data_IF_472153501737
#
_entry.id   IF_472153501737
#
_cell.length_a   1.000
_cell.length_b   1.000
_cell.length_c   1.000
_cell.angle_alpha   90.00
_cell.angle_beta   90.00
_cell.angle_gamma   90.00
#
_symmetry.space_group_name_H-M   'P 1'
#
loop_
_entity.id
_entity.type
_entity.pdbx_description
1 polymer ?
#
# COMPACT_ATOMS: atom_id res chain seq x y z
N UNK A 1 -12.81 -0.35 -0.17
CA UNK A 1 -11.76 -0.61 -0.80
C UNK A 1 -10.75 -1.97 -0.24
N UNK A 2 -10.06 -3.10 -0.85
CA UNK A 2 -9.52 -3.93 -0.22
C UNK A 2 -8.52 -3.39 -0.07
N UNK A 3 -7.59 -3.15 0.55
CA UNK A 3 -5.98 -2.99 0.47
C UNK A 3 -5.46 -4.26 1.27
N UNK A 4 -6.14 -5.51 2.43
CA UNK A 4 -4.89 -6.65 2.35
C UNK A 4 -5.59 -7.25 1.23
N UNK A 5 -6.72 -7.70 0.55
CA UNK A 5 -6.45 -8.33 -0.77
C UNK A 5 -5.33 -8.00 -1.93
N UNK A 6 -4.81 -6.37 -1.72
CA UNK A 6 -3.92 -5.57 -2.77
C UNK A 6 -2.24 -6.25 -2.21
N UNK A 7 -2.75 -6.63 -1.06
CA UNK A 7 -1.25 -6.95 -0.18
C UNK A 7 -0.97 -8.93 -0.30
N UNK A 8 -1.61 -9.44 -0.71
CA UNK A 8 -1.45 -10.93 -1.01
C UNK A 8 -0.29 -11.71 -1.41
N UNK A 9 0.98 -10.50 -1.95
CA UNK A 9 2.01 -11.22 -2.22
C UNK A 9 2.80 -9.87 -2.12
N UNK A 10 4.37 -9.52 -1.49
CA UNK A 10 4.81 -8.32 -1.21
C UNK A 10 4.76 -7.40 -1.95
N UNK A 11 4.20 -6.10 -1.86
CA UNK A 11 4.13 -5.21 -2.63
C UNK A 11 4.23 -3.90 -2.03
N UNK A 12 5.15 -2.90 -2.56
CA UNK A 12 4.86 -1.36 -2.53
C UNK A 12 3.66 -0.87 -2.25
N UNK A 13 3.38 0.28 -1.44
CA UNK A 13 2.18 1.46 -1.57
C UNK A 13 2.10 1.43 -2.38
N UNK A 14 3.03 2.20 -3.92
CA UNK A 14 2.35 2.65 -5.01
C UNK A 14 1.95 1.76 -5.72
N UNK A 15 2.01 0.23 -5.46
CA UNK A 15 1.40 -0.59 -6.32
C UNK A 15 0.04 -0.82 -5.86
N UNK A 16 -0.10 -0.92 -4.83
CA UNK A 16 -1.82 -1.11 -3.62
C UNK A 16 -2.16 0.40 -3.95
N UNK A 17 -1.51 1.36 -4.14
CA UNK A 17 -2.62 2.97 -4.90
C UNK A 17 -3.26 2.61 -5.91
N UNK A 18 -2.17 2.15 -6.69
CA UNK A 18 -2.36 1.90 -8.55
C UNK A 18 -3.72 1.11 -8.48
N UNK A 19 -3.36 0.15 -7.84
CA UNK A 19 -4.80 -1.44 -8.10
C UNK A 19 -5.78 -0.59 -7.45
N UNK A 20 -6.05 0.21 -6.03
CA UNK A 20 -7.18 0.19 -5.03
C UNK A 20 -7.61 1.44 -5.93
N UNK A 21 -7.16 3.13 -6.51
CA UNK A 21 -7.36 3.63 -6.87
C UNK A 21 -7.53 3.78 -8.44
N UNK A 22 -8.50 3.28 -9.15
CA UNK A 22 -8.92 2.76 -10.31
C UNK A 22 -8.82 4.02 -11.76
N UNK A 23 -8.95 4.71 -11.23
CA UNK A 23 -8.78 5.95 -12.27
C UNK A 23 -7.47 6.33 -12.58
N UNK A 24 -7.73 7.33 -13.72
CA UNK A 24 -5.94 8.19 -14.47
C UNK A 24 -6.06 9.41 -13.14
N UNK A 25 -5.09 8.54 -12.26
CA UNK A 25 -4.42 10.00 -11.80
C UNK A 25 -3.61 10.50 -11.96
N UNK A 26 -3.19 12.02 -12.14
CA UNK A 26 -2.02 12.64 -12.81
C UNK A 26 -1.36 12.64 -11.48
N UNK A 27 0.32 12.86 -12.00
CA UNK A 27 1.33 12.81 -10.79
C UNK A 27 0.88 13.70 -9.73
N UNK A 28 0.02 14.43 -9.40
CA UNK A 28 -0.42 15.20 -8.09
C UNK A 28 -1.39 14.41 -7.63
N UNK A 29 -2.25 14.12 -7.98
CA UNK A 29 -3.11 13.00 -7.48
C UNK A 29 -2.26 11.58 -6.93
N UNK A 30 -1.63 10.80 -7.84
CA UNK A 30 -0.95 9.77 -7.09
C UNK A 30 0.30 10.31 -5.92
N UNK A 31 0.07 11.40 -5.47
CA UNK A 31 0.87 11.71 -4.36
C UNK A 31 0.12 11.27 -3.05
N UNK A 32 -1.01 11.96 -3.24
CA UNK A 32 -2.09 11.83 -2.05
C UNK A 32 -2.83 10.43 -2.67
N UNK A 33 -2.90 9.70 -3.47
CA UNK A 33 -3.22 8.17 -3.47
C UNK A 33 -2.50 7.54 -2.53
N UNK A 34 -0.99 7.59 -3.03
CA UNK A 34 0.19 6.93 -2.17
C UNK A 34 0.04 7.38 -1.18
N UNK A 35 -0.17 8.45 -0.21
CA UNK A 35 -0.21 8.98 0.75
C UNK A 35 -1.56 8.64 2.09
N UNK A 36 -2.87 8.81 1.55
CA UNK A 36 -3.74 7.67 1.66
C UNK A 36 -3.72 6.65 2.18
N UNK A 37 -3.08 5.69 1.11
CA UNK A 37 -2.38 3.92 1.05
C UNK A 37 -1.67 3.51 2.12
N UNK A 38 -1.05 4.48 2.47
CA UNK A 38 0.20 4.57 3.31
C UNK A 38 -0.64 4.39 4.87
N UNK A 39 -1.16 5.48 4.81
CA UNK A 39 -2.32 5.99 6.23
C UNK A 39 -3.09 4.51 6.50
N UNK A 40 -3.78 4.15 5.73
CA UNK A 40 -4.41 2.97 5.32
C UNK A 40 -3.67 1.11 5.80
N UNK A 41 -2.62 1.13 5.37
CA UNK A 41 -1.60 -0.09 5.47
C UNK A 41 -1.05 0.48 7.14
N UNK A 42 -0.74 1.37 7.93
CA UNK A 42 -0.21 1.78 9.01
C UNK A 42 -1.89 1.32 10.10
N UNK A 43 -2.76 1.46 9.43
CA UNK A 43 -3.67 1.16 10.36
C UNK A 43 -4.38 -0.28 9.83
N UNK A 44 -3.80 -1.17 9.36
CA UNK A 44 -4.03 -2.31 9.19
C UNK A 44 -2.25 -3.19 9.95
N UNK A 45 -1.37 -2.26 9.86
CA UNK A 45 -0.42 -2.95 10.40
C UNK A 45 -0.87 -3.25 12.20
N UNK A 46 -1.51 -1.98 12.41
CA UNK A 46 -1.90 -1.92 14.06
C UNK A 46 -2.37 -2.95 14.29
N UNK A 47 -3.59 -2.85 13.66
CA UNK A 47 -4.77 -3.89 13.37
C UNK A 47 -3.67 -5.42 13.44
N UNK A 48 -2.97 -5.86 13.30
CA UNK A 48 -1.77 -7.29 13.41
C UNK A 48 -2.45 -7.97 11.29
N UNK A 49 -3.21 -7.14 10.63
CA UNK A 49 -3.72 -7.91 9.52
C UNK A 49 -2.21 -8.04 7.93
N UNK A 50 -1.79 -7.01 8.02
CA UNK A 50 -0.58 -7.01 7.58
C UNK A 50 0.83 -6.75 8.34
N UNK A 51 1.93 -7.13 7.61
CA UNK A 51 3.33 -6.92 7.84
C UNK A 51 3.63 -6.30 7.14
N UNK A 52 5.29 -5.56 7.73
CA UNK A 52 5.82 -4.61 6.64
C UNK A 52 7.20 -5.18 6.50
N UNK A 53 8.16 -5.12 5.66
CA UNK A 53 9.08 -5.22 5.62
C UNK A 53 10.07 -4.35 4.34
N UNK A 54 11.44 -4.07 4.72
CA UNK A 54 12.25 -2.98 4.18
C UNK A 54 12.71 -4.68 2.69
N UNK A 55 13.08 -4.24 1.52
CA UNK A 55 13.89 -4.80 0.61
C UNK A 55 15.15 -4.16 0.86
N UNK A 56 16.04 -4.61 -0.11
CA UNK A 56 17.54 -4.64 -0.31
C UNK A 56 17.63 -3.01 -0.30
N UNK A 57 16.84 -2.43 -1.49
CA UNK A 57 16.96 -1.05 -1.66
C UNK A 57 16.43 0.14 -0.33
N UNK A 58 15.46 -0.73 1.05
CA UNK A 58 15.37 -0.08 2.19
C UNK A 58 13.57 0.35 1.70
N UNK A 59 12.88 0.12 0.36
CA UNK A 59 11.78 -0.01 0.67
C UNK A 59 10.84 -0.85 0.69
N UNK A 60 9.48 -0.19 1.58
CA UNK A 60 8.78 -1.08 2.15
C UNK A 60 7.83 -1.60 1.39
N UNK A 61 8.06 -2.61 1.49
CA UNK A 61 7.01 -3.70 1.51
C UNK A 61 5.79 -4.12 2.42
N UNK A 62 4.69 -4.32 1.72
CA UNK A 62 3.43 -4.96 2.71
C UNK A 62 2.79 -6.73 2.18
N UNK A 63 2.74 -6.90 3.06
CA UNK A 63 1.92 -8.31 2.69
C UNK A 63 0.73 -8.52 4.17
N UNK A 64 -0.42 -9.22 3.28
CA UNK A 64 -1.27 -9.72 4.50
C UNK A 64 -0.51 -10.68 5.41
N UNK A 65 -1.12 -10.89 6.45
CA UNK A 65 -0.92 -11.67 7.51
C UNK A 65 -1.80 -13.15 7.88
#
# INVERSE_FOLDING_TARGET
EDFTAACAEPVTALYVAKQVFKRRLDSTQLGFAIAETVAHLNYLIVEGRIARHANEDGVNLYQAN
#
